data_IF_532727662221
#
_entry.id   IF_532727662221
#
_cell.length_a   1.000
_cell.length_b   1.000
_cell.length_c   1.000
_cell.angle_alpha   90.00
_cell.angle_beta   90.00
_cell.angle_gamma   90.00
#
_symmetry.space_group_name_H-M   'P 1'
#
loop_
_entity.id
_entity.type
_entity.pdbx_description
1 polymer ?
#
# COMPACT_ATOMS: atom_id res chain seq x y z
N UNK A 1 12.55 -7.16 -18.47
CA UNK A 1 12.57 -5.37 -17.94
C UNK A 1 13.90 -5.31 -19.61
N UNK A 2 13.23 -5.15 -20.17
CA UNK A 2 14.54 -4.48 -21.62
C UNK A 2 15.40 -3.29 -21.41
N UNK A 3 16.02 -3.23 -22.14
CA UNK A 3 17.37 -2.01 -21.76
C UNK A 3 16.90 -1.07 -22.91
N UNK A 4 16.34 0.44 -23.09
CA UNK A 4 15.95 1.13 -23.76
C UNK A 4 17.43 1.58 -24.53
N UNK A 5 16.50 1.66 -26.15
CA UNK A 5 17.68 1.91 -26.88
C UNK A 5 17.38 3.76 -27.74
N UNK A 6 15.98 3.81 -27.45
CA UNK A 6 15.77 5.24 -28.37
C UNK A 6 14.46 5.29 -27.47
N UNK A 7 14.07 6.74 -27.69
CA UNK A 7 12.91 7.39 -27.59
C UNK A 7 12.62 8.23 -28.70
N UNK A 8 11.23 8.30 -29.00
CA UNK A 8 10.51 9.54 -30.62
C UNK A 8 9.19 9.98 -29.80
N UNK A 9 8.70 11.26 -30.65
CA UNK A 9 7.40 11.57 -30.23
C UNK A 9 6.63 11.82 -31.78
N UNK A 10 5.65 11.15 -31.72
CA UNK A 10 4.82 11.59 -32.87
C UNK A 10 4.01 12.55 -33.08
N UNK A 11 3.29 13.04 -33.64
CA UNK A 11 3.08 13.95 -34.61
C UNK A 11 1.28 14.76 -33.42
N UNK A 12 1.09 13.38 -32.69
CA UNK A 12 -0.21 14.26 -31.27
C UNK A 12 0.59 14.11 -30.60
N UNK A 13 1.79 13.77 -29.80
CA UNK A 13 2.46 14.22 -28.73
C UNK A 13 2.62 12.66 -28.05
N UNK A 14 2.67 11.82 -28.93
CA UNK A 14 2.82 10.42 -27.91
C UNK A 14 4.12 10.06 -27.92
N UNK A 15 4.69 9.49 -26.77
CA UNK A 15 6.25 9.57 -26.69
C UNK A 15 6.20 8.02 -26.67
N UNK A 16 7.01 7.07 -27.85
CA UNK A 16 7.46 6.09 -28.11
C UNK A 16 8.81 5.65 -27.75
N UNK A 17 9.07 4.75 -27.24
CA UNK A 17 10.03 3.75 -26.44
C UNK A 17 10.80 2.72 -27.44
N UNK A 18 12.05 2.45 -27.89
CA UNK A 18 12.48 1.74 -28.40
C UNK A 18 13.14 0.66 -27.34
N UNK A 19 12.95 -1.06 -27.50
CA UNK A 19 13.70 -1.78 -26.37
C UNK A 19 14.79 -2.28 -27.54
N UNK A 20 15.60 -2.80 -26.41
CA UNK A 20 16.69 -3.61 -27.34
C UNK A 20 15.84 -4.78 -28.01
N UNK A 21 16.17 -5.30 -28.47
CA UNK A 21 15.01 -6.35 -29.48
C UNK A 21 14.14 -6.02 -30.73
N UNK A 22 14.11 -4.54 -31.20
CA UNK A 22 13.42 -4.04 -32.00
C UNK A 22 12.28 -3.73 -31.70
N UNK A 23 11.75 -3.98 -30.44
CA UNK A 23 10.56 -3.77 -30.19
C UNK A 23 9.72 -2.42 -29.78
N UNK A 24 9.15 -1.84 -30.42
CA UNK A 24 8.70 -0.34 -30.21
C UNK A 24 7.67 -0.40 -28.96
N UNK A 25 7.32 0.47 -28.24
CA UNK A 25 6.19 0.58 -27.13
C UNK A 25 5.87 1.78 -27.30
N UNK A 26 4.56 1.65 -26.59
CA UNK A 26 4.29 3.51 -26.54
C UNK A 26 4.82 3.97 -25.28
N UNK A 27 4.96 4.72 -25.05
CA UNK A 27 5.00 5.45 -23.30
C UNK A 27 4.04 6.00 -22.69
N UNK A 28 3.04 5.02 -22.55
CA UNK A 28 1.88 5.60 -21.61
C UNK A 28 2.09 6.58 -20.37
N UNK A 29 2.60 7.25 -20.28
CA UNK A 29 2.52 8.67 -19.41
C UNK A 29 1.34 9.18 -19.54
N UNK A 30 0.60 9.40 -20.51
CA UNK A 30 -0.96 9.81 -21.06
C UNK A 30 -1.98 8.60 -21.14
N UNK A 31 -1.84 7.71 -20.13
CA UNK A 31 -3.28 7.14 -20.70
C UNK A 31 -4.46 7.16 -19.61
N UNK A 32 -5.69 7.92 -19.83
CA UNK A 32 -6.77 8.34 -18.73
C UNK A 32 -7.02 7.62 -18.25
N UNK A 33 -7.29 5.95 -18.52
CA UNK A 33 -7.73 5.86 -17.19
C UNK A 33 -6.50 4.98 -16.16
N UNK A 34 -5.50 5.28 -16.40
CA UNK A 34 -4.06 5.31 -15.69
C UNK A 34 -4.22 6.14 -14.82
N UNK A 35 -4.60 7.60 -15.55
CA UNK A 35 -4.30 8.75 -14.58
C UNK A 35 -5.24 8.74 -13.88
N UNK A 36 -6.66 8.41 -14.30
CA UNK A 36 -8.24 8.36 -13.23
C UNK A 36 -7.82 7.81 -11.93
N UNK A 37 -7.47 6.39 -12.35
CA UNK A 37 -6.77 5.00 -11.49
C UNK A 37 -6.10 5.74 -10.94
N UNK A 38 -4.65 6.36 -10.30
CA UNK A 38 -4.04 7.32 -9.70
C UNK A 38 -4.52 8.27 -9.24
N UNK A 39 -4.92 9.71 -9.78
CA UNK A 39 -5.58 10.44 -9.32
C UNK A 39 -6.83 10.33 -8.04
N UNK A 40 -7.63 9.38 -8.67
CA UNK A 40 -9.35 9.49 -8.56
C UNK A 40 -9.63 8.02 -7.59
N UNK A 41 -8.86 6.94 -7.82
CA UNK A 41 -9.82 5.78 -7.33
C UNK A 41 -8.67 5.35 -6.32
N UNK A 42 -7.27 5.17 -6.66
CA UNK A 42 -5.86 4.72 -5.66
C UNK A 42 -6.25 5.65 -4.63
N UNK A 43 -6.52 6.87 -4.16
CA UNK A 43 -6.38 8.01 -2.98
C UNK A 43 -7.87 7.35 -2.52
N UNK A 44 -9.06 7.56 -2.79
CA UNK A 44 -10.06 6.77 -1.88
C UNK A 44 -9.92 5.28 -1.67
N UNK A 45 -9.19 3.91 -2.49
CA UNK A 45 -9.05 2.80 -1.98
C UNK A 45 -8.17 3.17 -0.95
N UNK A 46 -6.88 3.59 -0.37
CA UNK A 46 -5.65 3.68 0.28
C UNK A 46 -6.50 4.24 1.84
N UNK A 47 -7.62 5.84 1.48
CA UNK A 47 -8.11 6.40 2.57
C UNK A 47 -9.17 5.34 3.06
N UNK A 48 -9.90 4.29 2.67
CA UNK A 48 -10.49 3.50 2.92
C UNK A 48 -10.11 2.26 3.85
N UNK A 49 -8.73 1.98 3.39
CA UNK A 49 -7.62 0.93 4.70
C UNK A 49 -6.96 2.01 5.80
N UNK A 50 -6.72 3.18 4.98
CA UNK A 50 -5.84 3.71 6.35
C UNK A 50 -6.74 4.37 7.42
N UNK A 51 -7.71 5.16 6.97
CA UNK A 51 -8.51 5.90 7.92
C UNK A 51 -9.54 5.28 8.57
N UNK A 52 -10.41 4.47 7.38
CA UNK A 52 -11.48 4.33 7.70
C UNK A 52 -11.54 2.65 8.56
N UNK A 53 -10.24 2.02 8.60
CA UNK A 53 -9.21 0.96 8.59
C UNK A 53 -10.88 -0.61 8.56
N UNK A 54 -11.40 -0.55 6.86
CA UNK A 54 -12.37 -1.12 6.55
C UNK A 54 -11.59 -2.49 6.85
N UNK A 55 -10.71 -3.20 6.27
CA UNK A 55 -9.71 -4.37 6.85
C UNK A 55 -9.96 -4.96 8.34
N UNK A 56 -10.47 -4.69 9.12
CA UNK A 56 -10.92 -4.73 10.24
C UNK A 56 -12.21 -5.70 10.28
N UNK A 57 -12.88 -5.23 9.18
CA UNK A 57 -13.97 -5.95 8.90
C UNK A 57 -13.94 -7.97 8.61
N UNK A 58 -14.23 -8.20 9.05
CA UNK A 58 -13.90 -10.04 9.31
C UNK A 58 -14.13 -10.49 7.70
N UNK A 59 -15.86 -9.99 7.17
CA UNK A 59 -16.51 -10.25 6.20
C UNK A 59 -16.56 -9.50 4.91
N UNK A 60 -15.44 -8.65 5.06
CA UNK A 60 -14.91 -7.84 3.79
C UNK A 60 -14.44 -8.50 2.78
N UNK A 61 -15.55 -8.14 1.79
CA UNK A 61 -15.39 -8.47 0.44
C UNK A 61 -14.96 -7.72 -0.81
N UNK A 62 -14.32 -7.71 -1.90
CA UNK A 62 -14.09 -6.48 -2.68
C UNK A 62 -15.28 -5.93 -2.83
N UNK A 63 -16.65 -6.20 -3.13
CA UNK A 63 -18.13 -5.68 -3.04
C UNK A 63 -18.31 -4.83 -2.38
N UNK A 64 -18.31 -5.43 -0.93
CA UNK A 64 -18.86 -4.13 0.07
C UNK A 64 -17.37 -2.93 0.23
N UNK A 65 -16.30 -3.44 0.29
CA UNK A 65 -15.10 -2.38 0.17
C UNK A 65 -15.72 -1.28 -0.80
N UNK A 66 -15.86 -1.83 -2.65
CA UNK A 66 -16.39 -0.66 -3.83
C UNK A 66 -16.83 0.14 -3.22
N UNK A 67 -18.41 -0.35 -2.47
CA UNK A 67 -19.31 0.28 -1.96
C UNK A 67 -19.47 1.27 -1.13
N UNK A 68 -18.65 1.02 -0.11
CA UNK A 68 -17.85 1.86 1.48
C UNK A 68 -17.31 3.43 0.63
N UNK A 69 -16.61 2.84 -0.42
CA UNK A 69 -15.50 3.99 -0.77
C UNK A 69 -16.03 4.72 -2.25
N UNK A 70 -17.59 4.04 -2.81
CA UNK A 70 -18.13 5.14 -3.99
C UNK A 70 -17.66 4.49 -5.71
N UNK A 71 -17.14 2.97 -5.52
CA UNK A 71 -15.94 2.62 -6.82
C UNK A 71 -16.91 1.21 -7.30
N UNK A 72 -16.75 0.98 -8.33
CA UNK A 72 -16.64 -0.27 -8.87
C UNK A 72 -15.88 -1.00 -8.54
N UNK A 73 -16.36 -2.63 -8.57
CA UNK A 73 -15.74 -3.77 -8.57
C UNK A 73 -14.28 -3.54 -9.26
N UNK A 74 -14.52 -3.24 -10.75
CA UNK A 74 -13.79 -3.79 -11.64
C UNK A 74 -12.54 -2.31 -11.58
N UNK A 75 -12.78 -0.97 -10.83
CA UNK A 75 -12.21 -0.07 -11.09
C UNK A 75 -11.37 -0.44 -9.82
N UNK A 76 -11.60 -0.97 -8.34
CA UNK A 76 -11.28 -1.13 -7.31
C UNK A 76 -9.97 -2.30 -7.43
N UNK A 77 -10.43 -3.32 -8.00
CA UNK A 77 -9.92 -4.54 -8.93
C UNK A 77 -8.30 -4.12 -9.50
N UNK A 78 -9.03 -3.44 -10.41
CA UNK A 78 -7.99 -3.03 -11.81
C UNK A 78 -6.93 -1.89 -10.96
N UNK A 79 -7.48 -0.74 -10.68
CA UNK A 79 -6.21 -0.10 -9.32
C UNK A 79 -5.56 -0.42 -8.38
N UNK A 80 -5.72 -1.62 -7.35
CA UNK A 80 -5.33 -2.34 -7.06
C UNK A 80 -3.86 -3.52 -7.58
N UNK A 81 -4.33 -3.88 -8.88
CA UNK A 81 -3.91 -4.81 -9.78
C UNK A 81 -2.31 -3.57 -10.09
N UNK A 82 -2.85 -2.83 -10.83
CA UNK A 82 -1.68 -2.04 -11.63
C UNK A 82 -1.06 -1.07 -10.88
N UNK A 83 -1.71 -1.00 -9.41
CA UNK A 83 -1.32 0.45 -9.04
C UNK A 83 -0.17 0.23 -7.89
N UNK A 84 -0.72 -0.90 -7.01
CA UNK A 84 0.29 -1.73 -6.37
C UNK A 84 0.38 -3.00 -6.42
N UNK A 85 0.31 -3.72 -7.22
CA UNK A 85 1.41 -4.83 -7.86
C UNK A 85 0.91 -6.25 -7.23
N UNK A 86 -0.46 -6.21 -6.67
CA UNK A 86 -1.08 -7.37 -5.82
C UNK A 86 -2.73 -7.73 -6.01
N UNK A 87 -3.04 -8.61 -5.44
CA UNK A 87 -4.74 -9.06 -5.48
C UNK A 87 -5.56 -8.23 -4.40
N UNK A 88 -6.42 -7.57 -4.50
CA UNK A 88 -7.41 -6.95 -3.44
C UNK A 88 -7.26 -7.71 -2.19
N UNK A 89 -7.41 -9.42 -2.30
CA UNK A 89 -7.29 -9.87 -0.92
C UNK A 89 -5.69 -9.91 0.03
N UNK A 90 -5.02 -10.21 -0.77
CA UNK A 90 -3.44 -9.63 -0.58
C UNK A 90 -3.14 -8.02 0.12
N UNK A 91 -3.98 -7.38 0.11
CA UNK A 91 -3.65 -6.25 -0.21
C UNK A 91 -4.29 -5.71 1.96
N UNK A 92 -5.58 -6.69 1.95
CA UNK A 92 -6.43 -6.39 3.11
C UNK A 92 -5.46 -7.41 3.55
N UNK A 93 -4.58 -8.73 3.72
CA UNK A 93 -4.30 -9.30 4.35
C UNK A 93 -2.99 -8.17 4.71
N UNK A 94 -2.41 -7.41 4.17
CA UNK A 94 -0.77 -7.31 4.33
C UNK A 94 -1.38 -5.94 5.82
N UNK A 95 -2.79 -5.13 5.27
CA UNK A 95 -3.16 -4.79 6.57
C UNK A 95 -3.38 -4.71 7.33
N UNK A 96 -4.11 -6.46 7.66
CA UNK A 96 -4.33 -7.15 9.07
C UNK A 96 -3.09 -7.40 9.39
N UNK A 97 -2.22 -8.00 8.94
CA UNK A 97 -0.75 -8.34 9.61
C UNK A 97 -0.26 -7.03 10.44
N UNK A 98 -0.10 -6.34 9.45
CA UNK A 98 0.34 -4.74 10.37
C UNK A 98 -0.30 -4.52 11.51
N UNK A 99 -1.75 -4.22 11.23
CA UNK A 99 -2.22 -4.22 13.06
C UNK A 99 -2.38 -5.18 13.61
N UNK A 100 -2.17 -6.05 13.39
CA UNK A 100 -2.04 -7.28 14.03
C UNK A 100 -0.36 -7.25 15.21
N UNK A 101 0.37 -7.03 14.51
CA UNK A 101 1.89 -6.72 14.68
C UNK A 101 2.16 -5.15 15.15
N UNK A 102 0.81 -4.19 15.45
CA UNK A 102 0.71 -3.33 15.97
C UNK A 102 0.40 -3.55 17.56
N UNK A 103 -0.82 -4.20 17.13
CA UNK A 103 -1.34 -5.01 18.39
C UNK A 103 -0.99 -5.69 19.36
N UNK A 104 0.00 -6.74 19.02
CA UNK A 104 1.04 -7.62 19.64
C UNK A 104 2.04 -6.92 20.34
N UNK A 105 2.58 -5.19 19.85
CA UNK A 105 3.46 -4.63 20.74
C UNK A 105 2.62 -3.75 21.76
N UNK A 106 1.92 -3.24 21.46
CA UNK A 106 0.67 -1.81 21.99
C UNK A 106 0.09 -2.84 23.43
N UNK A 107 -0.55 -3.64 22.82
CA UNK A 107 -0.94 -4.62 24.15
C UNK A 107 -0.48 -5.64 24.50
N UNK A 108 0.09 -5.88 25.55
CA UNK A 108 1.28 -6.84 26.21
C UNK A 108 0.00 -7.76 26.58
N UNK A 109 -0.68 -7.56 27.41
CA UNK A 109 -1.74 -8.38 28.20
C UNK A 109 -2.91 -8.68 27.04
N UNK A 110 -2.63 -8.28 26.03
CA UNK A 110 -4.42 -8.80 24.74
C UNK A 110 -3.79 -10.33 24.42
N UNK A 111 -4.55 -11.29 24.75
CA UNK A 111 -4.70 -12.76 23.94
C UNK A 111 -3.99 -12.36 22.39
N UNK A 112 -3.80 -13.72 22.19
CA UNK A 112 -3.27 -13.60 20.62
C UNK A 112 -4.44 -14.14 20.03
N UNK A 113 -5.34 -14.35 20.40
CA UNK A 113 -6.87 -14.95 20.33
C UNK A 113 -7.55 -13.44 20.25
N UNK A 114 -7.46 -12.33 20.82
CA UNK A 114 -8.14 -11.18 20.66
C UNK A 114 -7.41 -10.42 19.65
N UNK A 115 -6.08 -10.56 19.40
CA UNK A 115 -5.28 -10.12 18.50
C UNK A 115 -5.68 -10.16 17.25
N UNK A 116 -6.43 -11.37 17.24
CA UNK A 116 -6.24 -12.06 15.83
C UNK A 116 -7.92 -11.66 15.04
N UNK A 117 -8.81 -11.58 16.46
CA UNK A 117 -10.27 -11.16 16.14
C UNK A 117 -10.10 -9.27 15.63
N UNK A 118 -9.43 -8.78 16.67
CA UNK A 118 -9.28 -7.80 16.62
C UNK A 118 -8.97 -6.96 14.85
N UNK A 119 -7.40 -7.61 14.41
CA UNK A 119 -6.71 -7.16 13.19
C UNK A 119 -8.25 -8.00 12.14
N UNK A 120 -8.74 -8.88 12.66
CA UNK A 120 -9.64 -8.65 10.97
C UNK A 120 -9.67 -10.00 10.48
N UNK A 121 -8.69 -10.88 11.27
CA UNK A 121 -8.68 -12.49 10.82
C UNK A 121 -9.97 -13.18 11.80
N UNK A 122 -10.96 -13.85 10.87
CA UNK A 122 -11.79 -15.02 11.62
C UNK A 122 -11.02 -16.57 11.07
N UNK A 123 -10.25 -16.48 11.15
CA UNK A 123 -9.38 -18.35 10.96
C UNK A 123 -8.21 -17.93 11.79
N UNK A 124 -7.79 -18.90 12.53
CA UNK A 124 -6.80 -19.05 13.07
C UNK A 124 -5.39 -19.90 12.54
N UNK A 125 -5.56 -20.68 11.21
CA UNK A 125 -5.04 -21.14 10.63
C UNK A 125 -4.84 -20.20 9.56
N UNK A 126 -5.38 -19.47 8.89
CA UNK A 126 -5.10 -18.26 7.59
C UNK A 126 -4.46 -17.21 8.73
N UNK A 127 -4.30 -16.68 9.98
CA UNK A 127 -3.77 -15.56 10.50
C UNK A 127 -2.47 -16.34 11.06
N UNK A 128 -2.43 -17.41 11.77
CA UNK A 128 -1.02 -18.24 11.87
C UNK A 128 -0.13 -18.37 10.77
N UNK A 129 -0.18 -18.64 9.48
CA UNK A 129 0.21 -19.09 8.19
C UNK A 129 0.38 -17.26 7.81
N UNK A 130 -0.67 -16.87 7.98
CA UNK A 130 -0.12 -15.39 6.60
C UNK A 130 0.88 -14.57 8.04
N UNK A 131 0.66 -14.96 9.12
CA UNK A 131 1.69 -13.61 9.98
C UNK A 131 3.18 -14.22 10.34
N UNK A 132 3.43 -15.92 10.33
CA UNK A 132 4.37 -16.58 10.21
C UNK A 132 5.39 -16.10 8.47
N UNK A 133 4.65 -16.46 7.66
CA UNK A 133 5.17 -15.87 6.46
C UNK A 133 5.82 -14.39 6.22
N UNK A 134 4.72 -13.26 6.91
CA UNK A 134 5.10 -12.16 7.10
C UNK A 134 6.15 -11.76 8.21
N UNK A 135 6.16 -12.32 9.02
CA UNK A 135 7.44 -11.73 10.50
C UNK A 135 8.09 -12.81 10.32
N UNK A 136 8.64 -13.90 9.85
CA UNK A 136 9.13 -15.05 9.73
C UNK A 136 9.18 -16.00 11.04
N UNK A 137 8.25 -15.12 12.31
CA UNK A 137 7.67 -15.64 13.64
C UNK A 137 6.66 -15.75 13.59
N UNK A 138 6.08 -16.78 14.54
CA UNK A 138 5.12 -17.05 15.61
C UNK A 138 4.61 -15.75 15.92
N UNK A 139 3.02 -15.23 16.11
CA UNK A 139 2.55 -14.20 16.72
C UNK A 139 2.71 -14.17 17.93
N UNK A 140 3.06 -15.45 19.25
CA UNK A 140 3.61 -15.15 20.24
C UNK A 140 4.82 -15.17 20.33
N UNK A 141 5.77 -15.89 19.46
CA UNK A 141 7.22 -15.53 19.00
C UNK A 141 7.67 -13.69 19.03
N UNK A 142 6.93 -13.47 17.86
CA UNK A 142 7.32 -11.60 17.64
C UNK A 142 6.97 -10.99 18.84
N UNK A 143 6.05 -11.03 19.85
CA UNK A 143 5.30 -10.40 21.09
C UNK A 143 6.80 -10.48 21.69
N UNK A 144 7.61 -11.46 22.20
CA UNK A 144 8.43 -11.81 22.72
C UNK A 144 9.74 -11.34 22.52
N UNK A 145 9.89 -11.47 21.64
CA UNK A 145 11.01 -11.05 20.20
C UNK A 145 11.03 -9.21 20.33
N UNK A 146 10.14 -8.54 20.12
CA UNK A 146 10.21 -7.07 20.50
C UNK A 146 10.03 -6.52 21.65
N UNK A 147 10.75 -7.46 22.98
CA UNK A 147 11.65 -6.96 24.02
C UNK A 147 13.42 -6.57 23.28
N UNK A 148 13.43 -6.80 22.16
CA UNK A 148 14.76 -6.72 21.88
C UNK A 148 14.93 -5.24 22.06
N UNK A 149 15.91 -4.29 22.99
CA UNK A 149 15.94 -2.67 23.04
C UNK A 149 16.72 -2.52 21.90
N UNK A 150 17.41 -2.96 20.94
CA UNK A 150 18.03 -2.40 19.37
C UNK A 150 17.01 -2.32 18.91
N UNK A 151 15.89 -3.25 18.43
CA UNK A 151 14.54 -3.56 17.57
C UNK A 151 13.79 -1.66 18.12
N UNK A 152 13.91 -1.62 19.38
CA UNK A 152 13.30 -0.32 19.87
C UNK A 152 13.73 1.10 19.56
N UNK A 153 15.23 0.81 19.58
CA UNK A 153 16.05 2.25 19.27
C UNK A 153 15.99 2.12 17.72
N UNK A 154 16.38 1.18 17.28
CA UNK A 154 16.24 1.32 15.38
C UNK A 154 14.60 1.65 15.26
N UNK A 155 13.63 1.18 15.30
CA UNK A 155 11.93 1.89 15.32
C UNK A 155 11.95 3.39 15.78
N UNK A 156 12.60 3.71 16.76
CA UNK A 156 12.70 5.42 17.24
C UNK A 156 13.13 6.18 16.20
N UNK A 157 14.55 5.60 16.03
CA UNK A 157 15.55 6.73 14.74
C UNK A 157 14.48 6.42 13.86
N UNK A 158 13.77 5.21 12.99
CA UNK A 158 13.58 5.26 11.77
C UNK A 158 11.79 6.36 11.93
N UNK A 159 10.98 5.74 12.98
CA UNK A 159 10.04 7.15 13.21
C UNK A 159 10.68 8.82 12.93
N UNK A 160 11.64 8.76 14.20
CA UNK A 160 12.14 9.96 14.27
C UNK A 160 12.35 10.76 12.64
N UNK A 161 13.68 9.99 12.20
CA UNK A 161 13.79 10.02 10.20
C UNK A 161 13.16 9.95 9.42
N UNK A 162 12.12 9.05 9.36
CA UNK A 162 10.72 9.50 8.32
C UNK A 162 10.18 10.62 8.74
N UNK A 163 9.64 10.95 9.98
CA UNK A 163 8.93 11.96 10.68
C UNK A 163 9.31 13.30 9.87
N UNK A 164 10.61 13.81 9.66
CA UNK A 164 11.60 14.39 9.11
C UNK A 164 11.36 14.71 8.13
N UNK A 165 11.80 13.56 7.24
CA UNK A 165 11.22 13.20 5.94
C UNK A 165 9.85 13.54 5.31
N UNK A 166 9.19 13.66 5.96
CA UNK A 166 7.58 13.59 5.11
C UNK A 166 7.13 14.70 5.49
N UNK A 167 7.60 15.46 6.53
CA UNK A 167 7.62 17.30 6.63
C UNK A 167 8.55 17.78 5.80
N UNK A 168 9.37 17.26 5.12
CA UNK A 168 10.20 17.75 4.50
C UNK A 168 9.40 17.72 2.70
N UNK A 169 8.96 16.24 2.59
CA UNK A 169 8.59 16.31 1.11
C UNK A 169 6.68 16.69 1.13
N UNK A 170 6.49 17.52 2.17
CA UNK A 170 4.89 18.04 2.21
C UNK A 170 5.31 19.36 1.98
N UNK A 171 6.63 20.11 2.18
CA UNK A 171 6.82 21.01 2.11
C UNK A 171 7.48 21.35 0.24
N UNK A 172 7.93 20.72 -0.08
CA UNK A 172 8.77 20.06 -1.19
C UNK A 172 7.12 20.13 -2.29
N UNK A 173 6.07 19.85 -2.07
CA UNK A 173 5.25 19.04 -2.87
C UNK A 173 4.01 20.52 -2.63
N UNK A 174 4.47 21.18 -1.80
CA UNK A 174 3.32 22.43 -1.46
C UNK A 174 4.37 23.85 -2.55
N UNK A 175 5.73 23.72 -2.14
CA UNK A 175 6.70 24.50 -2.79
C UNK A 175 6.87 24.65 -4.20
N UNK A 176 6.56 23.11 -5.47
CA UNK A 176 6.35 23.06 -6.87
C UNK A 176 5.45 23.72 -7.08
N UNK A 177 3.69 23.44 -5.77
CA UNK A 177 2.68 24.46 -6.81
C UNK A 177 2.82 26.25 -6.75
N UNK A 178 3.25 26.55 -5.94
CA UNK A 178 3.26 28.31 -6.21
C UNK A 178 4.52 28.61 -6.81
N UNK A 179 5.33 27.83 -7.86
CA UNK A 179 6.18 28.64 -9.13
C UNK A 179 5.10 28.45 -10.17
N UNK A 180 3.71 27.76 -10.66
CA UNK A 180 3.03 27.72 -11.54
C UNK A 180 1.56 28.73 -11.56
N UNK A 181 1.96 29.61 -10.65
CA UNK A 181 0.69 30.45 -10.62
C UNK A 181 1.18 32.17 -10.98
N UNK A 182 2.49 32.39 -11.27
CA UNK A 182 2.60 33.34 -11.53
C UNK A 182 3.32 33.94 -13.24
N UNK A 183 3.19 33.06 -13.78
CA UNK A 183 3.33 33.18 -15.40
C UNK A 183 2.69 32.48 -16.40
#
# INVERSE_FOLDING_TARGET
MGMLTSIAEDSQGQLWIGLAGGGISRMDSYNPQTRQAIFNYLPKILAGMENKKLFLNHELTVRVFSEAIGLSVKDVSATINQQLQCGFLELINRYRIQEAKRLLIEYRDKSVSDVMLESGFNSRSAFYKLFKGSAGLTPSQFRNNAESPLLHLQKLWIKAFFGIINSALSIFILKVDIRAMFY
#
